data_IF_391952471701
#
_entry.id   IF_391952471701
#
_cell.length_a   1.000
_cell.length_b   1.000
_cell.length_c   1.000
_cell.angle_alpha   90.00
_cell.angle_beta   90.00
_cell.angle_gamma   90.00
#
_symmetry.space_group_name_H-M   'P 1'
#
loop_
_entity.id
_entity.type
_entity.pdbx_description
1 polymer ?
#
# COMPACT_ATOMS: atom_id res chain seq x y z
N UNK A 1 -3.98 2.61 -5.45
CA UNK A 1 -3.91 1.61 -5.38
C UNK A 1 -4.35 1.08 -4.23
N UNK A 2 -4.71 0.12 -3.81
CA UNK A 2 -5.26 -0.47 -2.72
C UNK A 2 -3.74 -1.75 -2.08
N UNK A 3 -3.86 -2.00 -1.29
CA UNK A 3 -2.88 -3.23 -0.78
C UNK A 3 -2.76 -4.71 -1.48
N UNK A 4 -4.15 -5.00 -2.15
CA UNK A 4 -4.63 -6.12 -2.82
C UNK A 4 -4.32 -5.98 -4.13
N UNK A 5 -4.71 -4.81 -5.17
CA UNK A 5 -4.30 -4.30 -6.36
C UNK A 5 -2.61 -4.06 -6.38
N UNK A 6 -1.93 -3.46 -5.59
CA UNK A 6 -0.41 -3.80 -5.18
C UNK A 6 0.19 -5.00 -5.18
N UNK A 7 -0.40 -5.92 -4.17
CA UNK A 7 0.26 -7.29 -4.53
C UNK A 7 -0.32 -8.00 -5.80
N UNK A 8 -1.55 -7.79 -6.07
CA UNK A 8 -1.61 -8.69 -7.39
C UNK A 8 -0.81 -8.10 -8.80
N UNK A 9 0.02 -6.50 -8.38
CA UNK A 9 0.57 -5.86 -9.66
C UNK A 9 2.35 -6.61 -9.38
N UNK A 10 2.81 -6.90 -8.21
CA UNK A 10 3.77 -7.65 -7.93
C UNK A 10 3.90 -8.86 -7.82
N UNK A 11 2.97 -9.88 -8.39
CA UNK A 11 2.85 -11.16 -7.54
C UNK A 11 3.57 -11.42 -6.16
N UNK A 12 3.72 -10.49 -5.59
CA UNK A 12 4.20 -10.77 -3.91
C UNK A 12 3.19 -11.21 -2.96
N UNK A 13 3.62 -12.12 -2.13
CA UNK A 13 2.64 -12.31 -0.93
C UNK A 13 2.29 -11.01 -0.01
N UNK A 14 0.90 -11.15 0.19
CA UNK A 14 0.34 -10.05 1.29
C UNK A 14 1.19 -9.73 2.25
N UNK A 15 1.97 -10.72 2.84
CA UNK A 15 2.97 -9.94 3.65
C UNK A 15 3.97 -9.28 3.18
N UNK A 16 4.82 -9.30 2.43
CA UNK A 16 5.90 -8.93 1.66
C UNK A 16 5.18 -7.72 1.12
N UNK A 17 4.21 -7.60 0.52
CA UNK A 17 3.27 -6.20 -0.13
C UNK A 17 2.98 -5.37 1.03
N UNK A 18 2.61 -5.86 2.41
CA UNK A 18 2.41 -4.57 3.71
C UNK A 18 3.27 -4.34 3.91
N UNK A 19 4.76 -4.90 3.96
CA UNK A 19 6.28 -4.26 4.40
C UNK A 19 6.45 -3.56 3.19
N UNK A 20 6.20 -3.56 2.14
CA UNK A 20 7.00 -2.74 1.29
C UNK A 20 6.47 -1.97 1.51
N UNK A 21 4.51 -1.61 1.91
CA UNK A 21 3.57 -0.40 1.80
C UNK A 21 3.71 0.67 2.90
N UNK A 22 4.26 -0.37 4.22
CA UNK A 22 4.41 0.16 5.42
C UNK A 22 6.27 1.10 5.45
N UNK A 23 7.01 0.41 4.68
CA UNK A 23 7.78 1.26 4.42
C UNK A 23 8.32 2.40 3.86
N UNK A 24 7.07 2.52 2.05
CA UNK A 24 6.74 3.31 1.61
C UNK A 24 5.70 4.64 2.02
N UNK A 25 5.00 4.33 3.22
CA UNK A 25 3.82 5.17 4.13
C UNK A 25 5.53 6.00 5.07
N UNK A 26 5.94 4.88 5.73
CA UNK A 26 7.15 5.57 6.76
C UNK A 26 8.29 6.72 6.13
N UNK A 27 8.86 6.61 4.70
CA UNK A 27 10.08 7.32 3.83
C UNK A 27 8.74 8.62 3.61
N UNK A 28 7.69 8.39 3.42
CA UNK A 28 6.84 9.61 2.97
C UNK A 28 6.47 9.71 1.41
N UNK A 29 6.81 8.04 0.43
CA UNK A 29 6.87 8.51 -0.80
C UNK A 29 5.49 8.04 -1.07
N UNK A 30 4.59 7.62 -0.17
CA UNK A 30 3.33 7.52 -0.42
C UNK A 30 2.45 7.55 0.84
N UNK A 31 0.93 8.22 0.60
CA UNK A 31 0.08 8.73 1.61
C UNK A 31 -0.68 7.99 2.29
N UNK A 32 -1.06 6.41 3.20
CA UNK A 32 -2.12 6.27 3.51
C UNK A 32 -3.33 6.96 3.83
N UNK A 33 -4.20 6.64 2.98
CA UNK A 33 -5.92 7.56 3.09
C UNK A 33 -7.07 6.39 3.82
N UNK A 34 -7.10 6.14 4.75
CA UNK A 34 -7.91 5.41 5.32
C UNK A 34 -9.18 6.27 5.45
N UNK A 35 -9.88 5.95 4.22
CA UNK A 35 -11.69 5.95 4.53
C UNK A 35 -12.45 4.96 4.96
N UNK A 36 -13.90 5.02 5.53
CA UNK A 36 -14.62 3.92 6.22
C UNK A 36 -14.30 2.48 5.23
N UNK A 37 -14.29 2.70 4.09
CA UNK A 37 -14.40 1.73 3.17
C UNK A 37 -13.01 0.69 2.71
N UNK A 38 -12.10 1.57 1.92
CA UNK A 38 -11.01 0.78 1.99
C UNK A 38 -9.85 1.66 2.32
N UNK A 39 -8.65 0.97 2.62
CA UNK A 39 -7.41 1.40 2.67
C UNK A 39 -7.31 2.42 0.90
N UNK A 40 -6.62 3.80 0.48
CA UNK A 40 -5.64 3.74 -0.42
C UNK A 40 -5.12 4.15 -0.27
N UNK A 41 -3.59 3.73 -1.46
CA UNK A 41 -2.45 4.24 -1.46
C UNK A 41 -2.04 5.27 -2.07
N UNK A 42 -1.84 6.88 -2.16
CA UNK A 42 -1.30 7.73 -3.20
C UNK A 42 -0.14 8.15 -3.27
N UNK A 43 0.68 8.25 -4.62
CA UNK A 43 1.99 9.03 -4.61
C UNK A 43 1.56 10.13 -3.86
N UNK A 44 2.74 10.99 -3.00
CA UNK A 44 2.61 12.62 -2.81
C UNK A 44 3.28 13.07 -3.97
#
# INVERSE_FOLDING_TARGET
>A
ITSREYSQMLNLSRRRTHRILVNLVLSGVIRLHTTEKEEYYTAS
#
